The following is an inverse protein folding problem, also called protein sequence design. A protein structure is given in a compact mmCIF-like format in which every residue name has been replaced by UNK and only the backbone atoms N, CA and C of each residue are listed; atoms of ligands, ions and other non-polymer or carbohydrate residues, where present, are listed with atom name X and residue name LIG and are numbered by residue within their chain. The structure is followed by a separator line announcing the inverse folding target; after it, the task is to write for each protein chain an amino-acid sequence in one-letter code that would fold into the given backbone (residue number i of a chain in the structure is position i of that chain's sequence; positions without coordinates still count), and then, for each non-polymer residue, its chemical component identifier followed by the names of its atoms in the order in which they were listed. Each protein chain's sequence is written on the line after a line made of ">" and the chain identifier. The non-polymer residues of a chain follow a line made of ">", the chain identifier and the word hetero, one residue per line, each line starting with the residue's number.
data_IF_930996859897
#
_entry.id   IF_930996859897
#
_cell.length_a   1.000
_cell.length_b   1.000
_cell.length_c   1.000
_cell.angle_alpha   90.00
_cell.angle_beta   90.00
_cell.angle_gamma   90.00
#
_symmetry.space_group_name_H-M   'P 1'
#
loop_
_entity.id
_entity.type
_entity.pdbx_description
1 polymer ?
#
# COMPACT_ATOMS: atom_id res chain seq x y z
N UNK A 1 4.57 29.66 7.14
CA UNK A 1 4.83 28.15 6.93
C UNK A 1 5.26 27.72 5.36
N UNK A 2 6.68 27.33 4.99
CA UNK A 2 6.61 26.96 3.56
C UNK A 2 6.57 25.76 3.81
N UNK A 3 5.58 25.21 3.30
CA UNK A 3 5.07 23.52 2.41
C UNK A 3 5.75 23.24 0.95
N UNK A 4 6.78 22.35 1.51
CA UNK A 4 7.34 21.29 -0.54
C UNK A 4 6.64 20.15 -0.69
N UNK A 5 6.50 20.08 -1.89
CA UNK A 5 6.24 18.72 -2.32
C UNK A 5 7.25 17.98 -3.13
N UNK A 6 8.22 17.20 -2.38
CA UNK A 6 8.93 16.74 -3.11
C UNK A 6 8.85 15.96 -4.95
N UNK A 7 9.84 16.07 -5.78
CA UNK A 7 9.79 14.99 -6.78
C UNK A 7 10.27 13.83 -6.43
N UNK A 8 9.50 12.47 -6.20
CA UNK A 8 10.09 11.09 -5.98
C UNK A 8 11.69 10.84 -6.70
N UNK A 9 12.58 10.35 -6.60
CA UNK A 9 13.71 10.09 -7.32
C UNK A 9 13.77 8.62 -7.63
N UNK A 10 12.80 7.81 -6.81
CA UNK A 10 12.90 6.03 -6.55
C UNK A 10 12.11 5.94 -8.39
N UNK A 11 12.72 5.13 -9.15
CA UNK A 11 12.82 4.98 -10.66
C UNK A 11 10.70 4.38 -10.91
N UNK A 12 10.84 3.31 -9.94
CA UNK A 12 9.38 2.79 -9.99
C UNK A 12 8.37 3.45 -9.10
N UNK A 13 8.67 4.65 -8.59
CA UNK A 13 7.39 5.88 -7.84
C UNK A 13 7.53 6.35 -9.10
N UNK A 14 5.48 6.29 -9.33
CA UNK A 14 4.89 7.57 -9.84
C UNK A 14 4.05 8.45 -9.56
N UNK A 15 3.75 8.40 -8.06
CA UNK A 15 3.02 9.10 -7.10
C UNK A 15 3.45 10.47 -6.96
N UNK A 16 2.63 11.51 -6.64
CA UNK A 16 2.77 12.48 -5.85
C UNK A 16 2.36 13.02 -5.00
N UNK A 17 2.66 13.59 -4.02
CA UNK A 17 2.34 13.90 -2.58
C UNK A 17 1.66 14.98 -2.26
N UNK A 18 1.11 15.71 -3.35
CA UNK A 18 -0.09 16.94 -3.65
C UNK A 18 -1.05 16.54 -4.90
N UNK A 19 -1.95 17.48 -4.91
CA UNK A 19 -2.46 17.43 -6.35
C UNK A 19 -3.13 19.20 -6.49
N UNK A 20 -3.19 19.76 -7.25
CA UNK A 20 -3.57 21.05 -7.43
C UNK A 20 -5.11 21.02 -5.95
N UNK A 21 -6.07 20.36 -6.08
CA UNK A 21 -7.18 20.12 -5.31
C UNK A 21 -6.19 20.79 -3.34
N UNK A 22 -5.28 19.67 -3.59
CA UNK A 22 -4.61 19.82 -1.76
C UNK A 22 -3.75 20.93 -1.73
N UNK A 23 -3.31 21.48 -2.81
CA UNK A 23 -2.51 22.76 -2.50
C UNK A 23 -3.38 23.95 -2.25
N UNK A 24 -4.40 24.14 -3.16
CA UNK A 24 -5.91 25.11 -2.29
C UNK A 24 -5.84 24.82 -0.83
N UNK A 25 -6.05 23.76 -0.88
CA UNK A 25 -6.28 23.54 1.02
C UNK A 25 -5.29 23.75 1.96
N UNK A 26 -3.82 23.73 1.12
CA UNK A 26 -3.00 24.01 2.00
C UNK A 26 -2.62 25.54 2.21
N UNK A 27 -2.85 26.52 1.11
CA UNK A 27 -2.78 27.55 1.08
C UNK A 27 -3.78 28.09 2.17
N UNK A 28 -4.75 27.58 2.00
CA UNK A 28 -6.33 28.28 2.84
C UNK A 28 -5.61 28.20 4.67
N UNK A 29 -4.89 26.82 4.45
CA UNK A 29 -3.94 26.68 5.88
C UNK A 29 -2.66 28.09 6.34
N UNK A 30 -2.72 29.10 5.25
CA UNK A 30 -1.73 29.95 5.03
C UNK A 30 -0.80 29.64 5.05
N UNK A 31 -0.43 28.53 3.83
CA UNK A 31 1.28 28.11 3.85
C UNK A 31 1.50 28.75 2.56
N UNK A 32 3.06 28.88 2.36
CA UNK A 32 3.47 29.04 1.08
C UNK A 32 3.75 27.61 0.53
N UNK A 33 3.06 27.44 -0.76
CA UNK A 33 3.15 25.97 -1.10
C UNK A 33 4.52 25.98 -2.52
N UNK A 34 4.97 25.05 -2.21
CA UNK A 34 6.22 24.65 -3.21
C UNK A 34 6.31 23.59 -3.87
N UNK A 35 6.36 23.41 -4.97
CA UNK A 35 6.40 22.13 -5.80
C UNK A 35 7.77 22.01 -6.39
N UNK A 36 8.44 20.83 -6.29
CA UNK A 36 9.42 20.31 -7.52
C UNK A 36 9.00 20.19 -8.74
N UNK A 37 9.72 20.80 -9.69
CA UNK A 37 9.32 21.08 -11.25
C UNK A 37 9.59 19.16 -11.29
N UNK A 38 8.37 19.15 -12.31
CA UNK A 38 8.03 17.96 -12.30
C UNK A 38 7.94 16.48 -11.69
N UNK A 39 7.52 16.98 -10.42
CA UNK A 39 7.34 16.03 -9.27
C UNK A 39 5.67 15.01 -9.48
N UNK A 40 4.79 15.95 -10.29
CA UNK A 40 3.69 15.27 -10.73
C UNK A 40 3.28 14.94 -12.16
N UNK A 41 4.71 14.92 -13.24
CA UNK A 41 4.52 14.32 -14.81
C UNK A 41 4.01 12.75 -14.37
N UNK A 42 4.53 12.14 -13.89
CA UNK A 42 4.24 10.68 -13.74
C UNK A 42 2.89 10.23 -13.25
N UNK A 43 2.65 11.16 -12.59
CA UNK A 43 0.53 10.80 -12.27
C UNK A 43 -0.24 11.32 -13.11
N UNK A 44 0.33 12.36 -14.32
CA UNK A 44 -0.43 13.09 -15.12
C UNK A 44 -0.48 14.25 -14.90
N UNK A 45 -0.28 15.00 -13.58
CA UNK A 45 -0.40 16.26 -13.22
C UNK A 45 0.95 17.04 -13.61
N UNK A 46 0.37 18.37 -14.91
CA UNK A 46 1.91 18.88 -15.14
C UNK A 46 2.15 20.22 -14.36
N UNK A 47 3.06 20.67 -14.56
CA UNK A 47 3.52 21.92 -13.41
C UNK A 47 2.39 22.68 -13.07
N UNK A 48 2.35 22.68 -14.54
CA UNK A 48 0.76 24.41 -14.51
C UNK A 48 -0.98 24.33 -13.87
N UNK A 49 -0.41 22.86 -13.57
CA UNK A 49 -2.10 22.88 -12.96
C UNK A 49 -1.30 22.83 -11.28
N UNK A 50 -0.02 22.65 -10.82
CA UNK A 50 0.04 23.73 -9.45
C UNK A 50 -0.08 24.80 -9.49
N UNK A 51 1.13 25.06 -10.45
CA UNK A 51 1.08 26.98 -10.89
C UNK A 51 -0.64 27.44 -10.53
N UNK A 52 -1.23 27.11 -11.30
CA UNK A 52 -2.66 27.72 -11.29
C UNK A 52 -2.99 26.97 -10.09
N UNK A 53 -2.91 26.25 -9.08
CA UNK A 53 -3.05 26.59 -7.99
C UNK A 53 -2.89 26.86 -6.76
N UNK A 54 -1.84 27.70 -7.16
CA UNK A 54 -0.99 28.81 -6.36
C UNK A 54 0.38 28.29 -5.84
N UNK A 55 0.65 27.19 -6.30
CA UNK A 55 2.00 26.94 -6.09
C UNK A 55 2.60 27.64 -6.92
N UNK A 56 4.14 27.55 -5.86
CA UNK A 56 5.64 27.92 -6.64
C UNK A 56 6.03 26.91 -7.11
N UNK A 57 6.05 26.90 -8.64
CA UNK A 57 7.08 25.09 -9.10
C UNK A 57 8.39 25.77 -9.53
N UNK A 58 9.21 24.94 -8.21
CA UNK A 58 10.19 25.21 -7.98
C UNK A 58 11.88 24.03 -8.44
N UNK A 59 12.84 24.33 -9.14
CA UNK A 59 13.85 23.23 -9.10
C UNK A 59 14.33 22.12 -8.04
N UNK A 60 14.30 23.01 -7.09
CA UNK A 60 14.54 22.65 -5.58
C UNK A 60 13.88 23.83 -4.18
N UNK A 61 12.40 22.74 -4.20
CA UNK A 61 11.30 23.31 -3.55
C UNK A 61 11.65 23.22 -1.98
N UNK A 62 12.68 21.41 -1.80
CA UNK A 62 12.65 21.51 -0.01
C UNK A 62 13.58 22.26 0.24
N UNK A 63 14.32 23.43 -0.35
CA UNK A 63 15.35 24.10 0.63
C UNK A 63 14.77 24.83 1.38
N UNK A 64 14.95 24.94 2.30
CA UNK A 64 14.67 25.92 3.44
C UNK A 64 12.63 25.48 3.63
N UNK A 65 12.43 24.76 2.88
CA UNK A 65 10.68 24.31 3.87
C UNK A 65 11.02 23.56 4.75
N UNK A 66 9.73 24.25 5.77
CA UNK A 66 9.02 24.11 7.39
C UNK A 66 8.74 22.42 6.81
N UNK A 67 7.87 22.31 6.16
CA UNK A 67 7.49 20.58 5.96
C UNK A 67 7.40 20.41 4.39
N UNK A 68 8.05 18.76 4.58
CA UNK A 68 8.36 18.40 3.00
C UNK A 68 7.32 17.19 2.94
N UNK A 69 6.61 16.98 2.03
CA UNK A 69 5.59 15.85 1.79
C UNK A 69 6.14 15.27 0.51
N UNK A 70 6.37 14.19 0.90
CA UNK A 70 6.78 13.09 0.35
C UNK A 70 5.99 11.46 0.40
N UNK A 71 5.96 10.84 -1.17
CA UNK A 71 6.06 9.48 -1.15
C UNK A 71 6.70 8.60 -0.39
N UNK A 72 7.93 8.77 -0.72
CA UNK A 72 8.56 7.47 -0.17
C UNK A 72 9.61 8.52 0.90
N UNK A 73 10.14 7.88 1.33
CA UNK A 73 11.13 8.30 2.42
C UNK A 73 12.79 9.17 1.88
N UNK A 74 12.77 9.86 2.47
CA UNK A 74 14.06 11.07 1.94
C UNK A 74 15.16 9.59 1.38
N UNK A 75 15.98 10.03 0.75
CA UNK A 75 17.38 9.76 0.43
C UNK A 75 18.49 10.25 0.88
N UNK A 76 19.44 9.52 1.50
CA UNK A 76 20.60 10.35 1.44
C UNK A 76 20.80 11.88 1.72
N UNK A 77 21.13 12.05 -0.15
CA UNK A 77 21.54 12.96 -1.06
C UNK A 77 20.29 14.39 -0.26
N UNK A 78 19.39 13.99 -0.51
CA UNK A 78 17.93 14.69 -0.21
C UNK A 78 18.03 15.08 1.42
N UNK A 79 18.42 14.26 2.35
CA UNK A 79 18.67 14.65 3.90
C UNK A 79 19.66 16.01 4.16
N UNK A 80 20.49 16.11 2.83
CA UNK A 80 21.98 17.46 2.41
C UNK A 80 21.39 18.58 2.18
N UNK A 81 20.36 18.33 1.69
CA UNK A 81 19.44 19.75 1.07
C UNK A 81 18.39 20.10 1.95
N UNK A 82 18.15 19.41 3.53
CA UNK A 82 16.53 19.60 4.26
C UNK A 82 16.94 20.67 5.23
N UNK A 83 16.08 21.77 5.10
CA UNK A 83 16.46 22.36 6.85
C UNK A 83 16.34 21.50 8.38
N UNK A 84 17.19 21.95 8.96
CA UNK A 84 17.38 21.07 10.52
C UNK A 84 15.74 22.31 10.73
N UNK A 85 15.27 20.75 11.23
CA UNK A 85 13.84 21.05 12.45
C UNK A 85 12.60 20.96 11.31
N UNK A 86 13.01 20.48 9.76
CA UNK A 86 12.15 20.10 9.03
C UNK A 86 11.32 19.38 9.48
N UNK A 87 9.49 19.28 8.84
CA UNK A 87 9.00 17.56 9.67
C UNK A 87 8.74 17.69 8.18
N UNK A 88 9.06 16.16 7.48
CA UNK A 88 9.05 15.38 6.76
C UNK A 88 8.18 14.09 6.87
N UNK A 89 7.00 14.13 5.90
CA UNK A 89 5.73 13.31 6.51
C UNK A 89 5.66 12.46 4.99
N UNK A 90 5.91 10.98 5.12
CA UNK A 90 5.96 10.29 3.31
C UNK A 90 6.04 8.49 4.56
N UNK A 91 5.89 7.72 3.17
CA UNK A 91 6.18 6.59 4.09
C UNK A 91 7.20 6.05 4.07
N UNK A 92 8.09 5.90 5.24
CA UNK A 92 9.33 5.92 5.72
C UNK A 92 9.64 4.33 5.76
N UNK A 93 9.12 3.52 5.63
CA UNK A 93 9.34 2.15 5.42
C UNK A 93 10.43 1.58 6.37
N UNK A 94 10.43 1.86 7.86
CA UNK A 94 11.69 1.57 8.75
C UNK A 94 12.27 0.39 8.81
N UNK A 95 11.12 -1.11 8.57
CA UNK A 95 11.93 -2.05 9.09
C UNK A 95 12.78 -2.44 8.14
N UNK A 96 14.02 -3.02 9.16
CA UNK A 96 15.32 -3.40 8.02
C UNK A 96 16.06 -2.42 7.84
N UNK A 97 15.79 -0.93 8.18
CA UNK A 97 16.68 0.43 7.34
C UNK A 97 16.93 1.06 8.66
N UNK A 98 17.62 0.80 9.51
CA UNK A 98 18.02 1.00 10.55
C UNK A 98 19.08 2.65 10.33
N UNK A 99 19.86 1.86 9.26
CA UNK A 99 20.89 3.29 8.75
C UNK A 99 20.19 4.07 8.16
N UNK A 100 18.62 3.86 7.14
CA UNK A 100 18.16 5.46 6.93
C UNK A 100 17.76 5.73 8.11
N UNK A 101 17.16 5.25 8.97
CA UNK A 101 16.44 5.84 10.02
C UNK A 101 17.02 6.93 11.32
N UNK A 102 18.36 6.50 11.11
CA UNK A 102 19.44 6.79 11.87
C UNK A 102 20.08 8.03 11.28
N UNK A 103 20.44 8.06 9.83
CA UNK A 103 20.72 9.39 8.94
C UNK A 103 19.68 10.26 8.96
N UNK A 104 18.16 9.83 8.95
CA UNK A 104 17.11 10.91 9.33
C UNK A 104 17.10 11.61 10.68
N UNK A 105 17.55 10.79 11.43
CA UNK A 105 17.18 11.58 12.78
C UNK A 105 18.99 12.81 12.60
N UNK A 106 19.94 11.80 12.43
CA UNK A 106 21.39 13.30 12.12
C UNK A 106 21.08 14.15 11.69
N UNK A 107 20.23 14.05 10.17
CA UNK A 107 20.24 15.61 9.60
C UNK A 107 18.83 16.38 10.62
N UNK A 108 18.76 16.15 10.93
CA UNK A 108 18.08 17.11 12.47
C UNK A 108 16.93 16.97 11.90
N UNK A 109 15.78 16.23 11.30
CA UNK A 109 14.44 16.48 10.71
C UNK A 109 13.87 15.54 11.88
N UNK A 110 12.36 15.87 11.63
CA UNK A 110 11.62 15.35 12.15
C UNK A 110 10.27 14.56 11.29
N UNK A 111 10.92 13.03 10.86
CA UNK A 111 10.15 12.35 10.59
C UNK A 111 8.88 11.67 10.84
N UNK A 112 7.66 11.97 10.27
CA UNK A 112 6.21 11.05 10.01
C UNK A 112 6.67 9.63 9.35
N UNK A 113 6.32 8.96 9.56
CA UNK A 113 6.37 7.20 8.89
C UNK A 113 4.73 7.40 8.91
N UNK A 114 3.68 7.23 8.09
CA UNK A 114 2.36 7.43 7.68
C UNK A 114 1.90 5.90 7.91
N UNK A 115 2.52 5.13 7.79
CA UNK A 115 2.55 3.09 8.16
C UNK A 115 1.98 3.27 9.18
N UNK A 116 2.55 3.92 10.41
CA UNK A 116 2.48 3.58 11.88
C UNK A 116 0.80 4.59 12.37
N UNK A 117 0.24 5.17 11.28
CA UNK A 117 -1.30 5.47 11.91
C UNK A 117 -1.72 4.54 12.85
N UNK A 118 -2.83 5.04 13.83
CA UNK A 118 -3.32 3.64 14.83
C UNK A 118 -4.25 3.72 13.96
N UNK A 119 -5.40 2.78 14.67
CA UNK A 119 -6.57 2.38 13.91
C UNK A 119 -7.78 2.85 14.44
N UNK A 120 -7.65 4.45 14.49
CA UNK A 120 -8.67 4.88 15.42
C UNK A 120 -9.47 5.54 14.35
N UNK A 121 -10.76 6.20 15.18
CA UNK A 121 -11.49 6.64 13.89
C UNK A 121 -11.25 8.37 13.32
N UNK A 122 -10.70 8.97 14.57
CA UNK A 122 -9.85 10.27 14.06
C UNK A 122 -8.71 10.24 12.96
N UNK A 123 -7.94 8.91 12.57
CA UNK A 123 -6.80 8.86 11.88
C UNK A 123 -7.29 7.92 10.44
N UNK A 124 -8.60 7.68 10.16
CA UNK A 124 -9.15 7.06 9.11
C UNK A 124 -8.77 8.04 8.20
N UNK A 125 -9.33 9.12 7.73
CA UNK A 125 -9.04 10.54 6.92
C UNK A 125 -7.42 10.35 6.73
N UNK A 126 -6.74 9.81 7.34
CA UNK A 126 -5.32 9.40 7.37
C UNK A 126 -4.43 8.64 6.59
N UNK A 127 -5.00 7.57 7.03
CA UNK A 127 -4.68 6.56 6.43
C UNK A 127 -4.01 5.78 5.20
N UNK A 128 -2.97 6.26 4.69
CA UNK A 128 -2.56 6.18 3.32
C UNK A 128 -2.13 4.32 3.17
N UNK A 129 -2.52 3.48 3.84
CA UNK A 129 -2.23 2.35 3.93
C UNK A 129 -3.32 1.74 3.22
N UNK A 130 -4.49 1.94 3.97
CA UNK A 130 -5.94 1.51 3.43
C UNK A 130 -6.16 2.10 1.80
N UNK A 131 -6.04 3.55 1.38
CA UNK A 131 -6.04 4.25 0.23
C UNK A 131 -5.22 3.31 -0.64
N UNK A 132 -4.45 3.29 -0.59
CA UNK A 132 -3.52 2.72 -1.35
C UNK A 132 -3.43 0.87 -1.37
N UNK A 133 -3.73 0.48 -0.68
CA UNK A 133 -3.85 -0.99 -1.03
C UNK A 133 -5.54 -1.19 -1.48
N UNK A 134 -6.22 -0.74 -1.24
CA UNK A 134 -7.60 -0.61 -2.48
C UNK A 134 -7.25 -0.37 -3.93
N UNK A 135 -6.30 0.92 -4.31
CA UNK A 135 -6.03 0.55 -5.10
C UNK A 135 -5.17 -0.50 -5.96
N UNK A 136 -4.50 -1.03 -5.34
CA UNK A 136 -3.75 -2.32 -5.41
C UNK A 136 -4.36 -3.44 -5.75
N UNK A 137 -5.11 -3.72 -5.38
CA UNK A 137 -6.39 -5.08 -5.10
C UNK A 137 -7.56 -4.44 -6.32
N UNK A 138 -7.86 -3.49 -6.71
CA UNK A 138 -8.14 -2.86 -7.73
C UNK A 138 -7.46 -3.11 -8.95
N UNK A 139 -6.21 -2.80 -9.29
CA UNK A 139 -5.32 -2.96 -10.03
C UNK A 139 -4.46 -4.04 -10.28
N UNK A 140 -4.44 -4.88 -9.17
CA UNK A 140 -4.37 -6.53 -8.67
C UNK A 140 -5.11 -6.78 -10.25
N UNK A 141 -6.46 -6.89 -10.45
CA UNK A 141 -7.24 -7.50 -11.29
C UNK A 141 -7.39 -7.02 -12.54
N UNK A 142 -6.89 -5.91 -12.99
CA UNK A 142 -6.87 -5.55 -14.25
C UNK A 142 -5.59 -6.12 -15.03
N UNK A 143 -4.37 -5.82 -13.74
CA UNK A 143 -3.14 -6.43 -14.24
C UNK A 143 -3.29 -7.96 -14.79
N UNK A 144 -4.15 -8.49 -13.94
CA UNK A 144 -4.45 -10.16 -13.76
C UNK A 144 -5.18 -10.91 -15.23
N UNK A 145 -6.29 -9.77 -16.02
CA UNK A 145 -6.86 -9.98 -16.72
C UNK A 145 -6.21 -9.37 -17.93
N UNK A 146 -5.40 -8.53 -17.87
CA UNK A 146 -4.34 -7.89 -19.12
C UNK A 146 -3.26 -9.62 -19.43
N UNK A 147 -3.10 -10.17 -18.01
CA UNK A 147 -1.99 -11.23 -18.81
C UNK A 147 -2.58 -12.76 -19.40
N UNK A 148 -4.27 -12.79 -18.38
CA UNK A 148 -5.13 -14.15 -19.00
C UNK A 148 -5.26 -14.13 -20.45
N UNK A 149 -5.11 -14.83 -20.88
CA UNK A 149 -5.87 -14.73 -22.24
C UNK A 149 -6.96 -15.25 -23.11
N UNK A 150 -7.98 -15.26 -22.02
CA UNK A 150 -9.08 -15.67 -22.02
C UNK A 150 -10.13 -14.16 -21.54
N UNK A 151 -11.51 -14.24 -21.70
CA UNK A 151 -12.28 -13.26 -21.25
C UNK A 151 -12.66 -13.42 -19.77
N UNK A 152 -13.11 -12.65 -18.73
CA UNK A 152 -13.58 -12.93 -17.60
C UNK A 152 -14.73 -13.08 -17.02
N UNK A 153 -15.88 -12.35 -17.85
CA UNK A 153 -17.16 -12.68 -17.58
C UNK A 153 -17.40 -14.24 -18.57
N UNK A 154 -18.75 -14.67 -18.16
CA UNK A 154 -19.47 -15.29 -19.26
C UNK A 154 -19.92 -14.43 -20.41
N UNK A 155 -19.73 -15.23 -21.77
CA UNK A 155 -20.43 -14.64 -22.93
C UNK A 155 -21.12 -15.59 -23.90
N UNK A 156 -21.89 -15.32 -24.40
CA UNK A 156 -23.07 -16.23 -25.50
C UNK A 156 -22.63 -15.92 -26.49
N UNK A 157 -22.29 -16.66 -27.71
CA UNK A 157 -22.17 -16.23 -29.37
C UNK A 157 -22.75 -17.22 -29.64
N UNK A 158 -23.13 -16.76 -31.14
CA UNK A 158 -23.56 -18.29 -31.94
C UNK A 158 -22.77 -19.48 -32.15
N UNK A 159 -21.64 -18.94 -32.26
CA UNK A 159 -20.45 -19.95 -31.97
C UNK A 159 -20.11 -21.10 -30.81
N UNK A 160 -21.19 -20.56 -29.55
CA UNK A 160 -21.08 -21.17 -28.35
C UNK A 160 -20.88 -20.68 -27.21
N UNK A 161 -20.76 -20.75 -25.75
CA UNK A 161 -20.16 -19.80 -24.86
C UNK A 161 -19.01 -19.55 -24.13
N UNK A 162 -18.50 -18.61 -24.12
CA UNK A 162 -17.11 -18.85 -23.41
C UNK A 162 -17.53 -18.50 -21.66
N UNK A 163 -16.94 -19.42 -20.90
CA UNK A 163 -17.09 -19.37 -19.56
C UNK A 163 -16.58 -18.63 -18.69
N UNK A 164 -17.25 -17.80 -17.60
CA UNK A 164 -16.20 -17.00 -16.92
C UNK A 164 -15.18 -17.55 -16.07
N UNK A 165 -14.37 -16.89 -15.82
CA UNK A 165 -13.32 -17.40 -15.23
C UNK A 165 -13.22 -17.43 -13.68
N UNK A 166 -12.62 -18.07 -13.15
CA UNK A 166 -12.69 -18.44 -11.57
C UNK A 166 -11.56 -17.77 -11.23
N UNK A 167 -11.53 -17.09 -10.47
CA UNK A 167 -10.71 -16.25 -9.48
C UNK A 167 -10.90 -16.69 -7.73
N UNK A 168 -9.45 -16.55 -7.57
CA UNK A 168 -9.25 -17.07 -5.96
C UNK A 168 -8.17 -16.09 -5.84
N UNK A 169 -8.65 -15.45 -4.30
CA UNK A 169 -8.43 -14.28 -3.74
C UNK A 169 -7.73 -14.70 -2.49
N UNK A 170 -6.27 -14.53 -2.27
CA UNK A 170 -5.73 -15.35 -0.77
C UNK A 170 -5.52 -14.04 0.20
N UNK A 171 -6.46 -13.79 1.07
CA UNK A 171 -5.69 -13.07 1.79
C UNK A 171 -7.29 -11.51 1.72
N UNK A 172 -8.02 -11.43 2.90
CA UNK A 172 -9.47 -10.59 2.68
C UNK A 172 -8.92 -9.15 3.55
N UNK A 173 -8.14 -8.77 3.44
CA UNK A 173 -7.79 -7.37 3.53
C UNK A 173 -8.72 -6.25 2.53
N UNK A 174 -8.05 -5.05 2.82
CA UNK A 174 -8.23 -3.67 2.30
C UNK A 174 -8.54 -4.41 0.85
N UNK A 175 -7.00 -4.58 0.43
CA UNK A 175 -6.46 -5.34 -1.06
C UNK A 175 -7.45 -6.04 -1.32
N UNK A 176 -7.68 -7.66 -0.72
CA UNK A 176 -8.45 -8.50 -1.33
C UNK A 176 -9.67 -8.40 -1.20
N UNK A 177 -10.52 -7.52 -0.81
CA UNK A 177 -11.88 -6.95 -0.64
C UNK A 177 -11.86 -6.39 -2.01
N UNK A 178 -11.49 -5.51 -2.22
CA UNK A 178 -10.96 -4.65 -3.48
C UNK A 178 -11.06 -5.58 -4.57
N UNK A 179 -9.79 -6.15 -4.31
CA UNK A 179 -10.12 -7.64 -5.76
C UNK A 179 -11.23 -8.35 -5.91
N UNK A 180 -11.83 -9.03 -4.46
CA UNK A 180 -13.07 -9.28 -4.87
C UNK A 180 -14.09 -8.71 -5.40
N UNK A 181 -14.45 -7.67 -5.28
CA UNK A 181 -15.64 -6.74 -5.80
C UNK A 181 -14.95 -6.35 -7.33
N UNK A 182 -14.14 -6.16 -7.82
CA UNK A 182 -13.40 -5.53 -8.62
C UNK A 182 -13.53 -7.46 -10.21
N UNK A 183 -13.16 -8.15 -9.68
CA UNK A 183 -13.42 -9.56 -10.33
C UNK A 183 -14.68 -9.52 -10.26
N UNK A 184 -15.50 -9.67 -9.42
CA UNK A 184 -16.97 -9.80 -9.76
C UNK A 184 -17.60 -8.59 -10.29
N UNK A 185 -17.20 -7.47 -10.25
CA UNK A 185 -17.83 -6.39 -11.37
C UNK A 185 -17.50 -6.96 -12.89
N UNK A 186 -16.26 -7.27 -12.70
CA UNK A 186 -15.60 -8.13 -14.51
C UNK A 186 -16.41 -9.34 -14.69
N UNK A 187 -17.18 -9.99 -13.55
CA UNK A 187 -18.12 -11.02 -14.38
C UNK A 187 -17.35 -12.16 -13.95
N UNK A 188 -16.19 -12.19 -13.71
CA UNK A 188 -15.64 -13.54 -13.09
C UNK A 188 -16.65 -14.00 -11.69
N UNK A 189 -16.12 -15.30 -11.39
CA UNK A 189 -16.51 -16.22 -9.97
C UNK A 189 -15.38 -16.19 -8.95
N UNK A 190 -15.61 -15.75 -8.27
CA UNK A 190 -14.78 -15.39 -7.19
C UNK A 190 -14.84 -16.28 -5.73
N UNK A 191 -13.65 -16.53 -5.48
CA UNK A 191 -13.50 -17.54 -4.17
C UNK A 191 -12.07 -16.73 -3.77
N UNK A 192 -12.73 -17.12 -2.03
CA UNK A 192 -11.50 -16.10 -1.65
C UNK A 192 -10.90 -16.66 -0.50
N UNK A 193 -10.07 -16.72 0.40
CA UNK A 193 -9.41 -17.14 2.10
C UNK A 193 -8.56 -16.29 2.65
N UNK A 194 -9.04 -16.66 4.02
CA UNK A 194 -8.21 -15.62 5.07
C UNK A 194 -8.10 -16.23 6.10
N UNK A 195 -7.24 -16.02 7.24
CA UNK A 195 -7.66 -16.82 8.34
C UNK A 195 -8.06 -16.54 9.74
N UNK A 196 -8.82 -14.81 9.40
CA UNK A 196 -9.65 -14.40 10.34
C UNK A 196 -11.25 -14.73 10.37
N UNK A 197 -11.88 -14.68 11.40
CA UNK A 197 -13.19 -15.72 10.57
C UNK A 197 -14.14 -14.14 10.32
N UNK A 198 -13.80 -13.02 10.59
CA UNK A 198 -14.75 -12.48 10.30
C UNK A 198 -14.26 -11.48 9.23
N UNK A 199 -13.34 -11.88 8.61
CA UNK A 199 -13.25 -11.71 6.90
C UNK A 199 -14.40 -12.84 6.19
N UNK A 200 -14.55 -13.74 6.75
CA UNK A 200 -15.81 -14.78 5.87
C UNK A 200 -17.29 -13.82 5.76
N UNK A 201 -18.01 -13.11 6.57
CA UNK A 201 -18.96 -12.19 6.55
C UNK A 201 -18.74 -11.11 5.20
N UNK A 202 -17.31 -10.28 5.42
CA UNK A 202 -17.18 -10.02 4.32
C UNK A 202 -16.58 -9.89 3.18
N UNK A 203 -16.43 -11.36 2.35
CA UNK A 203 -16.12 -12.05 1.52
C UNK A 203 -17.42 -11.99 1.12
N UNK A 204 -18.49 -12.79 1.33
CA UNK A 204 -19.51 -13.34 1.23
C UNK A 204 -20.64 -12.13 1.25
N UNK A 205 -20.79 -10.93 1.53
CA UNK A 205 -20.97 -9.69 1.57
C UNK A 205 -20.65 -9.29 0.12
N UNK A 206 -19.93 -9.59 -0.35
CA UNK A 206 -19.19 -9.01 -1.55
C UNK A 206 -19.85 -9.65 -2.82
N UNK A 207 -20.54 -10.91 -2.54
CA UNK A 207 -20.92 -12.13 -3.14
C UNK A 207 -19.94 -13.21 -3.42
N UNK A 208 -18.71 -13.22 -3.11
CA UNK A 208 -17.56 -14.10 -3.10
C UNK A 208 -18.01 -15.11 -2.25
N UNK A 209 -17.32 -16.56 -2.71
CA UNK A 209 -17.30 -18.28 -1.69
C UNK A 209 -16.35 -17.84 -0.68
N UNK A 210 -16.56 -17.75 0.83
CA UNK A 210 -15.14 -18.58 1.91
C UNK A 210 -14.73 -19.59 1.92
N UNK A 211 -13.76 -20.02 1.56
CA UNK A 211 -12.43 -21.19 1.39
C UNK A 211 -11.87 -21.50 2.88
N UNK A 212 -12.21 -21.98 3.86
CA UNK A 212 -11.65 -22.11 5.24
C UNK A 212 -11.56 -23.54 5.29
N UNK A 213 -10.98 -24.31 5.99
CA UNK A 213 -11.05 -25.16 7.34
C UNK A 213 -11.88 -24.51 8.47
N UNK A 214 -13.36 -24.62 8.68
CA UNK A 214 -14.08 -24.02 9.58
C UNK A 214 -14.12 -24.93 10.99
N UNK A 215 -13.14 -25.06 11.55
CA UNK A 215 -13.34 -25.48 12.80
C UNK A 215 -13.42 -25.16 13.97
N UNK A 216 -13.51 -25.57 15.18
CA UNK A 216 -13.30 -24.44 16.66
C UNK A 216 -12.36 -23.79 16.54
N UNK A 217 -11.15 -23.68 15.95
CA UNK A 217 -9.80 -23.32 15.72
C UNK A 217 -9.98 -22.25 15.55
N UNK A 218 -10.29 -21.73 14.04
CA UNK A 218 -10.32 -21.15 13.25
C UNK A 218 -11.73 -19.79 13.69
N UNK A 219 -12.62 -20.09 14.83
CA UNK A 219 -13.79 -19.64 14.93
C UNK A 219 -12.79 -19.03 16.07
N UNK A 220 -11.61 -19.36 16.86
CA UNK A 220 -11.26 -18.58 17.96
C UNK A 220 -10.02 -17.65 17.43
N UNK A 221 -9.91 -18.13 15.94
CA UNK A 221 -8.71 -17.34 15.30
C UNK A 221 -7.98 -15.87 15.43
N UNK A 222 -8.91 -15.13 16.16
CA UNK A 222 -8.59 -13.70 15.65
C UNK A 222 -8.75 -13.12 16.94
N UNK A 223 -7.73 -11.93 17.16
CA UNK A 223 -7.24 -11.24 18.26
C UNK A 223 -8.71 -10.37 18.81
N UNK A 224 -8.35 -9.70 19.93
CA UNK A 224 -9.28 -8.22 19.87
C UNK A 224 -8.85 -7.19 19.58
N UNK A 225 -7.82 -6.95 18.79
CA UNK A 225 -7.64 -6.13 17.97
C UNK A 225 -7.60 -6.37 16.27
N UNK A 226 -8.04 -7.83 16.12
CA UNK A 226 -8.59 -7.66 14.90
C UNK A 226 -7.51 -8.44 14.09
N UNK A 227 -6.67 -8.96 14.78
CA UNK A 227 -5.39 -9.73 13.80
C UNK A 227 -5.86 -11.08 13.77
N UNK A 228 -5.09 -11.92 12.90
CA UNK A 228 -5.12 -13.19 13.12
C UNK A 228 -4.45 -13.80 14.31
N UNK A 229 -4.65 -14.57 14.86
CA UNK A 229 -3.91 -15.38 16.02
C UNK A 229 -2.90 -16.79 14.92
N UNK A 230 -1.85 -16.85 15.49
CA UNK A 230 -1.11 -17.72 15.03
C UNK A 230 -1.70 -19.08 15.24
N UNK A 231 -1.95 -19.82 13.74
CA UNK A 231 -2.83 -21.14 13.65
C UNK A 231 -1.65 -22.53 14.21
N UNK A 232 -2.49 -23.14 14.93
CA UNK A 232 -1.86 -24.57 15.27
C UNK A 232 -1.44 -25.05 13.51
N UNK A 233 -0.10 -25.83 14.06
CA UNK A 233 0.65 -26.25 13.00
C UNK A 233 -0.32 -27.87 12.33
N UNK A 234 -1.11 -28.06 12.79
CA UNK A 234 -2.27 -29.56 12.17
C UNK A 234 -3.18 -28.52 11.28
N UNK A 235 -3.93 -27.26 12.43
CA UNK A 235 -4.57 -26.37 11.31
C UNK A 235 -3.80 -25.67 9.81
N UNK A 236 -2.68 -25.03 10.06
CA UNK A 236 -1.89 -25.39 8.88
C UNK A 236 -2.08 -26.04 7.94
N UNK A 237 -1.33 -27.39 8.26
CA UNK A 237 -1.43 -28.82 7.46
C UNK A 237 -3.16 -28.82 6.57
N UNK A 238 -3.98 -28.72 7.44
CA UNK A 238 -5.95 -29.14 7.26
C UNK A 238 -5.82 -27.70 5.32
N UNK A 239 -5.40 -26.77 6.51
CA UNK A 239 -5.55 -25.52 5.23
C UNK A 239 -4.92 -25.80 3.91
N UNK A 240 -3.88 -26.07 4.13
CA UNK A 240 -2.81 -26.12 2.58
C UNK A 240 -3.21 -27.09 1.98
N UNK A 241 -3.58 -28.28 2.74
CA UNK A 241 -4.14 -29.11 1.35
C UNK A 241 -6.19 -28.61 0.74
N UNK A 242 -6.12 -28.33 1.48
CA UNK A 242 -7.64 -27.48 1.28
C UNK A 242 -7.12 -26.30 0.30
N UNK A 243 -6.36 -25.20 0.13
CA UNK A 243 -6.03 -24.70 -0.23
C UNK A 243 -5.24 -25.38 -1.63
N UNK A 244 -4.63 -25.86 -1.46
CA UNK A 244 -3.80 -27.11 -2.84
C UNK A 244 -4.77 -27.88 -3.61
N UNK A 245 -5.98 -28.18 -2.65
CA UNK A 245 -7.24 -28.77 -3.83
C UNK A 245 -7.62 -27.46 -4.85
N UNK A 246 -7.86 -26.47 -4.08
CA UNK A 246 -8.62 -25.73 -4.50
C UNK A 246 -8.12 -24.65 -5.77
N UNK A 247 -6.71 -24.47 -5.66
CA UNK A 247 -6.15 -23.67 -6.76
C UNK A 247 -6.40 -24.44 -8.05
N UNK A 248 -6.06 -25.51 -7.97
CA UNK A 248 -5.99 -26.56 -9.67
C UNK A 248 -7.09 -26.02 -10.26
N UNK A 249 -8.00 -25.46 -9.70
CA UNK A 249 -9.40 -25.34 -10.79
C UNK A 249 -9.57 -23.61 -11.20
N UNK A 250 -8.58 -23.14 -10.47
CA UNK A 250 -8.57 -21.34 -10.58
C UNK A 250 -7.73 -21.28 -11.83
N UNK A 251 -8.83 -20.26 -12.24
CA UNK A 251 -7.60 -19.28 -13.91
C UNK A 251 -6.78 -18.23 -13.39
N UNK A 252 -7.73 -17.52 -12.67
CA UNK A 252 -6.37 -16.00 -11.79
C UNK A 252 -6.21 -16.59 -10.04
N UNK A 253 -5.49 -16.65 -9.55
CA UNK A 253 -4.89 -16.54 -8.62
C UNK A 253 -4.39 -15.03 -8.03
N UNK A 254 -5.09 -14.66 -6.76
CA UNK A 254 -4.35 -12.95 -6.14
C UNK A 254 -3.86 -13.25 -4.70
N UNK A 255 -2.58 -12.74 -4.45
CA UNK A 255 -1.90 -13.05 -3.32
C UNK A 255 -1.90 -11.78 -2.54
N UNK A 256 -2.79 -11.22 -1.57
CA UNK A 256 -2.65 -9.99 -0.86
C UNK A 256 -1.83 -10.35 0.71
N UNK A 257 -1.41 -11.45 0.90
CA UNK A 257 -1.01 -11.38 2.71
C UNK A 257 0.23 -10.65 2.99
N UNK A 258 0.28 -9.76 3.85
CA UNK A 258 1.65 -9.14 4.04
C UNK A 258 1.04 -9.29 5.92
N UNK A 259 2.35 -9.46 6.32
CA UNK A 259 2.70 -9.18 7.83
C UNK A 259 3.41 -7.61 8.09
N UNK A 260 3.44 -6.70 8.76
CA UNK A 260 4.19 -5.30 9.31
C UNK A 260 5.60 -5.84 9.97
N UNK A 261 6.38 -5.58 9.27
CA UNK A 261 7.73 -5.69 9.80
C UNK A 261 8.33 -7.26 9.81
N UNK A 262 7.64 -8.01 9.05
CA UNK A 262 8.51 -9.51 8.81
C UNK A 262 8.32 -9.41 7.20
N UNK A 263 9.04 -10.95 6.37
CA UNK A 263 8.68 -11.12 5.43
C UNK A 263 7.46 -11.98 5.30
N UNK A 264 6.98 -11.65 3.89
CA UNK A 264 5.28 -12.17 3.27
C UNK A 264 5.49 -13.76 3.53
N UNK A 265 3.98 -14.74 4.33
CA UNK A 265 3.80 -15.60 4.55
C UNK A 265 3.85 -16.45 3.09
N UNK A 266 4.79 -17.36 2.71
CA UNK A 266 4.31 -18.01 1.98
C UNK A 266 3.25 -19.00 1.69
N UNK A 267 2.68 -18.69 0.54
CA UNK A 267 1.30 -18.99 0.55
C UNK A 267 0.79 -20.10 -0.46
N UNK A 268 1.49 -19.87 -1.84
CA UNK A 268 1.78 -20.69 -2.85
C UNK A 268 2.92 -21.11 -3.09
N UNK A 269 3.32 -22.34 -3.09
CA UNK A 269 4.60 -23.45 -3.47
C UNK A 269 4.59 -23.40 -4.91
N UNK A 270 5.67 -24.14 -5.40
CA UNK A 270 6.06 -24.36 -6.50
C UNK A 270 5.02 -25.77 -7.14
N UNK A 271 4.80 -26.77 -6.15
CA UNK A 271 4.36 -27.77 -6.98
C UNK A 271 2.42 -27.64 -6.73
N UNK A 272 2.22 -26.77 -6.28
CA UNK A 272 0.92 -25.47 -6.50
C UNK A 272 0.93 -24.90 -7.82
N UNK A 273 2.01 -24.38 -7.67
CA UNK A 273 1.94 -23.46 -9.26
C UNK A 273 2.15 -24.39 -10.60
N UNK A 274 2.68 -25.42 -10.29
CA UNK A 274 2.57 -26.91 -11.39
C UNK A 274 1.16 -27.16 -11.34
N UNK A 275 0.37 -27.49 -10.05
CA UNK A 275 -0.91 -28.08 -10.25
C UNK A 275 -1.64 -26.89 -11.05
N UNK A 276 -1.88 -25.82 -12.01
CA UNK A 276 -2.45 -24.82 -12.08
C UNK A 276 -2.57 -25.67 -13.56
N UNK A 277 -3.53 -25.29 -14.12
CA UNK A 277 -3.56 -24.81 -15.83
C UNK A 277 -3.18 -24.12 -16.72
N UNK A 278 -2.82 -24.55 -17.29
CA UNK A 278 -1.68 -23.72 -18.48
C UNK A 278 -2.50 -23.05 -18.70
N UNK A 279 -2.16 -21.45 -19.14
CA UNK A 279 -2.63 -20.13 -19.17
C UNK A 279 -2.83 -19.52 -18.06
N UNK A 280 -3.21 -20.26 -16.55
CA UNK A 280 -3.35 -19.45 -15.47
C UNK A 280 -2.44 -18.27 -15.18
N UNK A 281 -2.98 -17.48 -14.50
CA UNK A 281 -2.30 -16.22 -13.87
C UNK A 281 -2.10 -16.10 -12.36
N UNK A 282 -1.45 -15.71 -11.68
CA UNK A 282 -0.81 -15.64 -10.54
C UNK A 282 -0.36 -14.17 -10.81
N UNK A 283 -1.09 -13.23 -9.31
CA UNK A 283 -0.66 -11.99 -8.85
C UNK A 283 -0.26 -11.53 -7.92
N UNK A 284 1.11 -11.33 -7.33
CA UNK A 284 1.47 -11.82 -5.99
C UNK A 284 1.73 -10.04 -5.43
N UNK A 285 0.95 -9.61 -4.63
CA UNK A 285 0.88 -8.00 -4.18
C UNK A 285 1.80 -8.07 -2.61
N UNK A 286 2.36 -9.29 -2.38
CA UNK A 286 3.64 -9.00 -1.22
C UNK A 286 4.84 -9.19 -1.69
N UNK A 287 5.24 -9.33 -3.45
CA UNK A 287 6.53 -9.70 -3.91
C UNK A 287 7.55 -8.50 -3.46
N UNK A 288 7.21 -7.78 -2.50
CA UNK A 288 8.21 -6.23 -2.18
C UNK A 288 8.61 -6.66 -0.79
N UNK A 289 8.03 -7.75 -0.55
CA UNK A 289 8.37 -8.23 1.01
C UNK A 289 8.74 -9.59 0.90
N UNK A 290 9.54 -10.72 -0.03
CA UNK A 290 9.68 -11.77 -0.20
C UNK A 290 8.65 -12.53 -0.89
N UNK A 291 7.46 -12.07 -0.64
CA UNK A 291 6.01 -12.76 -1.78
C UNK A 291 5.73 -13.33 -1.16
N UNK A 292 4.05 -14.08 -1.70
CA UNK A 292 3.34 -15.23 -0.93
C UNK A 292 3.46 -16.39 -2.09
N UNK A 293 3.56 -16.15 -3.40
CA UNK A 293 4.66 -17.20 -4.39
C UNK A 293 5.89 -17.52 -4.30
N UNK A 294 6.27 -18.84 -4.00
CA UNK A 294 7.26 -19.42 -4.06
C UNK A 294 8.36 -18.22 -5.17
N UNK A 295 7.81 -18.76 -6.24
CA UNK A 295 8.47 -18.66 -7.76
C UNK A 295 8.13 -16.69 -8.43
N UNK A 296 7.54 -16.39 -7.94
CA UNK A 296 7.34 -14.57 -7.49
C UNK A 296 8.55 -13.95 -8.01
N UNK A 297 8.86 -13.61 -8.50
CA UNK A 297 10.24 -12.30 -8.83
C UNK A 297 9.96 -10.80 -8.65
N UNK A 298 10.10 -10.08 -8.18
CA UNK A 298 9.87 -8.79 -8.07
C UNK A 298 10.13 -8.07 -9.13
N UNK A 299 9.50 -7.26 -9.69
CA UNK A 299 9.19 -6.56 -10.88
C UNK A 299 9.15 -7.32 -12.29
N UNK A 300 8.80 -8.54 -11.91
CA UNK A 300 9.44 -9.29 -12.90
C UNK A 300 7.43 -9.86 -13.82
N UNK A 301 7.24 -10.49 -14.90
CA UNK A 301 6.51 -11.39 -14.84
C UNK A 301 6.85 -13.04 -15.29
N UNK A 302 6.66 -13.55 -14.59
CA UNK A 302 7.89 -14.79 -15.21
C UNK A 302 6.37 -15.73 -15.45
N UNK A 303 7.31 -16.90 -16.37
CA UNK A 303 6.08 -17.99 -16.74
C UNK A 303 6.97 -19.39 -16.22
N UNK A 304 5.92 -20.19 -15.79
CA UNK A 304 6.45 -21.61 -15.51
C UNK A 304 5.58 -23.00 -15.95
N UNK A 305 6.04 -23.54 -17.01
CA UNK A 305 4.33 -24.16 -17.12
C UNK A 305 3.38 -23.37 -17.68
N UNK A 306 3.36 -22.53 -18.58
CA UNK A 306 2.43 -21.43 -19.40
C UNK A 306 1.30 -20.80 -18.12
N UNK A 307 2.15 -21.51 -16.52
CA UNK A 307 1.47 -20.38 -15.83
C UNK A 307 2.09 -19.07 -15.29
N UNK A 308 1.55 -17.95 -15.79
CA UNK A 308 2.10 -16.40 -15.84
C UNK A 308 2.30 -16.08 -13.76
N UNK A 309 3.01 -15.60 -13.81
CA UNK A 309 3.06 -14.96 -12.09
C UNK A 309 4.25 -13.20 -12.44
N UNK A 310 3.10 -12.76 -12.30
CA UNK A 310 3.16 -11.55 -11.75
C UNK A 310 3.67 -10.87 -10.75
N UNK A 311 4.60 -10.16 -10.73
CA UNK A 311 5.20 -9.31 -9.36
C UNK A 311 5.60 -8.25 -9.84
N UNK A 312 4.78 -7.53 -9.84
CA UNK A 312 4.53 -5.80 -10.44
C UNK A 312 5.26 -5.08 -8.95
N UNK A 313 5.97 -4.30 -9.01
CA UNK A 313 6.73 -3.11 -7.70
C UNK A 313 5.24 -1.90 -7.71
N UNK A 314 5.32 -1.31 -6.89
CA UNK A 314 4.81 -0.28 -6.81
C UNK A 314 2.90 -0.32 -7.32
N UNK A 315 2.50 -1.48 -6.70
CA UNK A 315 1.26 -1.74 -7.50
C UNK A 315 0.01 -0.87 -7.85
N UNK A 316 -0.17 0.55 -6.66
CA UNK A 316 -0.96 1.47 -6.29
C UNK A 316 -0.39 2.70 -7.53
N UNK A 317 0.80 2.82 -7.50
CA UNK A 317 1.64 3.86 -8.05
C UNK A 317 1.15 3.52 -9.96
N UNK A 318 0.53 2.27 -10.45
CA UNK A 318 0.71 1.49 -11.54
C UNK A 318 -1.02 2.63 -12.19
N UNK A 319 -1.76 3.04 -10.96
CA UNK A 319 -2.82 3.83 -11.47
C UNK A 319 -2.37 4.85 -10.55
N UNK A 320 -1.60 6.25 -11.17
CA UNK A 320 -0.96 6.98 -10.64
C UNK A 320 -1.65 8.64 -9.94
N UNK A 321 -2.23 8.33 -10.63
CA UNK A 321 -3.56 10.08 -10.83
C UNK A 321 -4.02 9.37 -9.81
N UNK A 322 -4.86 8.19 -9.80
CA UNK A 322 -5.93 8.20 -8.53
C UNK A 322 -5.05 8.36 -7.27
N UNK A 323 -3.80 7.02 -7.26
CA UNK A 323 -3.31 7.04 -6.05
C UNK A 323 -2.58 7.69 -5.46
N UNK A 324 -1.86 9.16 -6.05
CA UNK A 324 -2.15 10.60 -5.86
C UNK A 324 -2.63 11.11 -5.19
N UNK A 325 -4.09 11.20 -5.88
CA UNK A 325 -4.98 11.91 -5.41
C UNK A 325 -5.56 11.90 -4.08
N UNK A 326 -5.48 10.64 -3.73
CA UNK A 326 -6.05 9.71 -2.21
C UNK A 326 -5.01 9.72 -1.69
N UNK A 327 -3.51 9.40 -1.26
CA UNK A 327 -2.59 9.68 -0.79
C UNK A 327 -2.12 11.26 -0.18
N UNK A 328 -2.32 12.27 -1.45
CA UNK A 328 -2.48 14.01 -1.04
C UNK A 328 -3.36 14.02 0.03
N UNK A 329 -4.53 13.77 -0.44
CA UNK A 329 -5.78 13.93 0.89
C UNK A 329 -5.34 13.50 2.17
N UNK A 330 -4.86 12.11 2.26
CA UNK A 330 -4.64 11.76 3.56
C UNK A 330 -3.25 12.70 4.34
N UNK A 331 -2.51 12.86 3.28
CA UNK A 331 -1.17 13.74 4.04
C UNK A 331 -1.87 15.14 4.42
N UNK A 332 -2.62 15.64 3.45
CA UNK A 332 -3.51 16.55 3.70
C UNK A 332 -4.01 16.81 5.25
N UNK A 333 -5.14 15.81 5.58
CA UNK A 333 -5.82 15.28 6.70
C UNK A 333 -4.33 15.15 8.20
N UNK A 334 -3.48 14.63 7.90
CA UNK A 334 -1.91 14.30 8.81
C UNK A 334 -1.77 16.01 9.09
N UNK A 335 -1.60 16.91 7.70
CA UNK A 335 -1.49 17.96 8.03
C UNK A 335 -1.96 18.93 9.07
N UNK A 336 -3.02 18.49 9.06
CA UNK A 336 -4.02 19.76 9.67
C UNK A 336 -4.25 19.32 11.17
N UNK A 337 -3.39 18.55 11.62
CA UNK A 337 -3.39 17.80 13.05
C UNK A 337 -1.62 18.82 13.28
N UNK A 338 -1.14 19.06 12.30
CA UNK A 338 0.38 19.66 12.64
C UNK A 338 0.44 21.33 12.52
N UNK A 339 -0.70 21.95 12.16
CA UNK A 339 -0.39 23.31 12.27
C UNK A 339 -1.72 24.17 12.71
N UNK A 340 -2.02 25.38 13.16
CA UNK A 340 -2.68 26.08 13.77
C UNK A 340 -2.47 27.42 12.81
N UNK A 341 -4.53 26.67 11.97
CA UNK A 341 -4.98 27.05 11.22
C UNK A 341 -5.04 28.63 10.90
N UNK A 342 -5.28 29.50 12.23
CA UNK A 342 -5.42 30.42 12.90
C UNK A 342 -3.85 31.61 12.27
N UNK A 343 -2.73 30.87 13.30
CA UNK A 343 -1.53 31.66 12.78
C UNK A 343 -0.85 31.34 11.51
N UNK A 344 -1.35 30.31 10.71
CA UNK A 344 -0.69 29.54 9.56
C UNK A 344 1.11 29.00 9.87
N UNK A 345 0.92 28.30 11.32
CA UNK A 345 1.98 28.27 11.69
C UNK A 345 2.28 26.68 12.27
N UNK A 346 3.41 26.52 11.87
CA UNK A 346 3.46 24.53 12.82
C UNK A 346 3.55 24.90 14.53
N UNK A 347 2.37 23.98 14.85
CA UNK A 347 1.62 24.06 16.12
C UNK A 347 1.48 21.87 16.40
N UNK A 348 2.47 21.60 16.78
CA UNK A 348 2.74 19.71 16.55
C UNK A 348 2.61 19.90 17.99
N UNK A 349 1.35 19.24 18.11
CA UNK A 349 0.91 18.68 19.48
C UNK A 349 1.85 17.37 19.73
N UNK A 350 2.89 17.31 20.46
CA UNK A 350 3.62 15.69 20.28
C UNK A 350 2.94 14.83 21.23
N UNK A 351 2.07 15.28 22.10
CA UNK A 351 1.33 14.37 22.95
C UNK A 351 0.45 13.65 22.24
N UNK A 352 -0.42 14.30 21.43
CA UNK A 352 -1.19 13.59 20.84
C UNK A 352 -1.26 12.15 20.13
N UNK A 353 -1.96 11.30 20.44
CA UNK A 353 -1.96 9.84 20.34
C UNK A 353 -1.14 9.26 18.76
N UNK A 354 -1.83 9.83 17.38
CA UNK A 354 -1.79 10.08 15.88
C UNK A 354 -0.20 10.53 15.68
N UNK A 355 0.24 11.79 16.60
CA UNK A 355 1.90 12.24 16.50
C UNK A 355 2.34 10.88 17.07
N UNK A 356 2.52 10.68 18.51
CA UNK A 356 3.13 9.78 19.10
C UNK A 356 3.36 8.51 18.02
N UNK A 357 2.45 8.30 17.76
CA UNK A 357 2.12 6.73 16.55
C UNK A 357 3.24 6.94 15.67
N UNK A 358 3.44 8.24 14.63
CA UNK A 358 4.05 7.83 13.60
C UNK A 358 5.25 8.77 13.68
N UNK A 359 5.69 9.80 14.80
CA UNK A 359 6.66 10.20 14.81
C UNK A 359 8.03 8.89 14.98
N UNK A 360 8.67 9.43 14.08
CA UNK A 360 9.88 8.18 13.81
C UNK A 360 11.01 8.98 14.11
N UNK A 361 11.38 10.33 13.83
CA UNK A 361 12.63 10.82 14.72
C UNK A 361 12.39 12.46 15.31
N UNK A 362 13.05 12.79 15.58
CA UNK A 362 13.12 14.06 16.73
C UNK A 362 13.92 15.02 17.03
N UNK A 363 14.27 15.89 16.72
CA UNK A 363 15.30 16.69 17.47
C UNK A 363 16.95 15.93 17.41
N UNK A 364 17.18 15.14 16.68
CA UNK A 364 18.53 14.63 16.42
C UNK A 364 18.29 12.89 16.58
N UNK A 365 17.28 12.77 17.51
CA UNK A 365 17.06 11.41 17.79
C UNK A 365 16.18 10.41 17.31
N UNK A 366 16.18 9.01 17.28
CA UNK A 366 15.04 8.31 17.05
C UNK A 366 14.19 7.98 18.45
N UNK A 367 13.05 8.69 18.26
CA UNK A 367 11.92 8.77 18.88
C UNK A 367 10.64 7.34 18.99
N UNK A 368 11.06 7.01 18.00
CA UNK A 368 9.92 5.89 17.82
C UNK A 368 10.46 4.39 18.97
N UNK A 369 9.14 3.95 19.41
CA UNK A 369 9.72 2.65 20.87
C UNK A 369 10.29 1.40 19.95
N UNK A 370 9.47 1.10 18.77
CA UNK A 370 9.90 0.13 18.02
C UNK A 370 11.66 0.39 17.08
N UNK A 371 12.29 1.31 17.52
CA UNK A 371 13.32 1.88 16.63
C UNK A 371 14.41 2.44 17.60
N UNK A 372 14.08 2.99 18.58
CA UNK A 372 14.81 3.67 19.39
C UNK A 372 16.42 3.09 20.30
N UNK A 373 15.51 1.82 20.34
CA UNK A 373 16.76 0.58 21.09
C UNK A 373 17.70 0.37 20.35
N UNK A 374 17.61 0.18 18.84
CA UNK A 374 18.62 -0.22 17.65
C UNK A 374 19.45 1.04 17.52
N UNK A 375 19.05 2.14 17.80
CA UNK A 375 20.02 3.48 17.58
C UNK A 375 21.23 3.61 18.41
N UNK A 376 20.83 2.74 19.76
CA UNK A 376 22.32 3.19 21.23
C UNK A 376 23.31 2.06 20.74
N UNK A 377 23.25 1.09 19.73
CA UNK A 377 24.54 0.20 19.81
C UNK A 377 24.92 0.55 18.50
#
# INVERSE_FOLDING_TARGET
>A
MRIAVAREVEPTESRVAATAETVKKMKALGADVCVMAGAGGKSGIPDSEFAAAGAAVLADACKDADIILKVRRPTAPELAGYKKGALVIALMDPYGQDAAVRDMARSGISAFAMEFLPRITRAQAMDVLSSQANLAGYRAVIDAAAQYGRGLPMMMTAAGTVPAARVFIMGAGVAGLQAIATARRLGAIVTATDVRPAAKEQVESLGAKFIAVEDEEFKQAETAAGYAKEMSKDYQAKQAVLVADHIKKQDIVITTALIPGRPAPRLISKEMVASLRPGSVIVDLAVERGGNCELARAGEVVTVNDVKIVGYLNVPGRVAASASSLYARNLLAFLEILVDKKQGSIAVNWDDDIVKATALTRDGAVIHPSFASKSAA
#
